data_IF_383338378327
#
_entry.id   IF_383338378327
#
_cell.length_a   1.000
_cell.length_b   1.000
_cell.length_c   1.000
_cell.angle_alpha   90.00
_cell.angle_beta   90.00
_cell.angle_gamma   90.00
#
_symmetry.space_group_name_H-M   'P 1'
#
loop_
_entity.id
_entity.type
_entity.pdbx_description
1 polymer ?
#
# COMPACT_ATOMS: atom_id res chain seq x y z
N UNK A 1 -43.72 -9.52 -73.61
CA UNK A 1 -43.52 -10.83 -73.65
C UNK A 1 -42.40 -11.13 -73.54
N UNK A 2 -41.20 -11.22 -72.33
CA UNK A 2 -40.15 -11.90 -71.71
C UNK A 2 -39.84 -11.38 -70.75
N UNK A 3 -39.76 -12.67 -69.74
CA UNK A 3 -39.31 -11.94 -68.42
C UNK A 3 -37.26 -12.15 -68.61
N UNK A 4 -37.41 -11.32 -67.95
CA UNK A 4 -35.36 -11.55 -67.52
C UNK A 4 -35.33 -11.59 -66.23
N UNK A 5 -35.31 -12.80 -65.87
CA UNK A 5 -34.76 -13.16 -64.27
C UNK A 5 -33.67 -12.19 -64.22
N UNK A 6 -33.55 -11.47 -63.09
CA UNK A 6 -32.10 -11.34 -62.62
C UNK A 6 -32.05 -12.07 -61.16
N UNK A 7 -30.93 -12.36 -61.32
CA UNK A 7 -29.96 -13.36 -60.35
C UNK A 7 -29.71 -12.44 -59.19
N UNK A 8 -30.46 -12.09 -58.40
CA UNK A 8 -29.70 -11.37 -57.22
C UNK A 8 -28.59 -12.42 -56.46
N UNK A 9 -27.35 -12.17 -56.89
CA UNK A 9 -26.16 -12.57 -55.91
C UNK A 9 -26.23 -12.24 -54.85
N UNK A 10 -26.80 -12.89 -53.73
CA UNK A 10 -26.59 -12.13 -52.03
C UNK A 10 -24.93 -12.24 -51.69
N UNK A 11 -23.98 -11.50 -51.19
CA UNK A 11 -22.41 -11.34 -51.10
C UNK A 11 -22.79 -11.21 -49.56
N UNK A 12 -22.56 -12.57 -49.13
CA UNK A 12 -22.71 -12.90 -47.31
C UNK A 12 -21.36 -12.04 -47.03
N UNK A 13 -21.39 -10.70 -46.85
CA UNK A 13 -20.00 -10.30 -46.46
C UNK A 13 -20.24 -10.66 -44.95
N UNK A 14 -19.19 -11.61 -44.31
CA UNK A 14 -18.71 -12.27 -43.16
C UNK A 14 -17.63 -10.95 -42.53
N UNK A 15 -18.09 -9.95 -41.70
CA UNK A 15 -17.65 -9.50 -41.22
C UNK A 15 -16.90 -9.89 -40.09
N UNK A 16 -16.08 -10.49 -39.87
CA UNK A 16 -15.25 -11.55 -38.52
C UNK A 16 -14.96 -9.83 -37.92
N UNK A 17 -16.12 -9.34 -37.00
CA UNK A 17 -15.60 -8.44 -36.29
C UNK A 17 -14.22 -9.29 -34.99
N UNK A 18 -13.26 -9.08 -35.32
CA UNK A 18 -11.81 -9.34 -34.32
C UNK A 18 -12.60 -8.48 -32.85
N UNK A 19 -13.06 -9.23 -31.94
CA UNK A 19 -12.92 -8.23 -30.65
C UNK A 19 -11.51 -8.94 -30.60
N UNK A 20 -10.98 -7.42 -30.17
CA UNK A 20 -9.45 -7.10 -30.12
C UNK A 20 -9.63 -6.99 -28.55
N UNK A 21 -9.98 -8.40 -28.08
CA UNK A 21 -9.77 -7.76 -26.30
C UNK A 21 -8.94 -6.82 -25.63
N UNK A 22 -9.45 -5.45 -25.43
CA UNK A 22 -8.30 -4.58 -24.56
C UNK A 22 -7.63 -5.82 -24.12
N UNK A 23 -6.39 -5.95 -24.07
CA UNK A 23 -5.60 -6.26 -23.11
C UNK A 23 -5.56 -5.53 -21.96
N UNK A 24 -6.39 -6.20 -21.08
CA UNK A 24 -6.33 -5.35 -19.54
C UNK A 24 -5.07 -5.42 -19.27
N UNK A 25 -3.80 -3.98 -18.71
CA UNK A 25 -2.90 -4.37 -18.22
C UNK A 25 -3.52 -4.34 -17.11
N UNK A 26 -3.47 -5.26 -16.04
CA UNK A 26 -4.15 -5.46 -14.89
C UNK A 26 -2.90 -4.52 -14.41
N UNK A 27 -3.77 -3.25 -13.57
CA UNK A 27 -3.27 -2.29 -12.85
C UNK A 27 -2.67 -3.14 -11.74
N UNK A 28 -1.44 -2.78 -11.46
CA UNK A 28 -0.18 -3.46 -10.31
C UNK A 28 -1.61 -3.83 -9.58
N UNK A 29 -2.06 -5.18 -8.89
CA UNK A 29 -2.83 -5.12 -8.02
C UNK A 29 -2.26 -4.97 -6.97
N UNK A 30 -2.30 -4.20 -5.63
CA UNK A 30 -1.81 -3.50 -4.83
C UNK A 30 -1.96 -4.88 -4.37
N UNK A 31 -0.94 -5.70 -4.20
CA UNK A 31 -0.63 -7.30 -3.53
C UNK A 31 -1.19 -7.21 -2.29
N UNK A 32 -2.21 -8.22 -2.60
CA UNK A 32 -3.04 -8.94 -1.09
C UNK A 32 -2.09 -8.78 0.03
N UNK A 33 -1.66 -8.01 0.92
CA UNK A 33 -0.57 -8.56 1.74
C UNK A 33 -0.58 -9.51 2.37
N UNK A 34 -0.36 -10.61 2.80
CA UNK A 34 -0.49 -11.74 3.23
C UNK A 34 -0.71 -11.46 4.72
N UNK A 35 -1.81 -11.95 5.20
CA UNK A 35 -2.38 -11.61 6.19
C UNK A 35 -1.70 -11.99 7.62
N UNK A 36 -0.49 -11.83 7.90
CA UNK A 36 0.56 -12.19 8.62
C UNK A 36 1.95 -11.61 8.33
N UNK A 37 2.22 -11.21 7.48
CA UNK A 37 3.08 -10.01 6.64
C UNK A 37 3.67 -9.95 7.81
N UNK A 38 5.35 -9.96 7.76
CA UNK A 38 5.75 -9.22 9.08
C UNK A 38 7.38 -8.63 8.25
N UNK A 39 7.08 -7.55 8.46
CA UNK A 39 7.76 -6.22 7.89
C UNK A 39 9.05 -5.35 9.28
N UNK A 40 10.23 -5.85 9.12
CA UNK A 40 11.11 -5.07 10.37
C UNK A 40 11.41 -3.44 9.72
N UNK A 41 11.32 -2.76 10.40
CA UNK A 41 11.77 -1.13 10.22
C UNK A 41 12.92 -0.98 11.27
N UNK A 42 13.72 0.43 10.93
CA UNK A 42 14.34 1.14 11.91
C UNK A 42 14.24 2.57 11.90
N UNK A 43 13.96 3.28 12.55
CA UNK A 43 13.49 4.39 12.62
C UNK A 43 14.87 5.50 12.58
N UNK A 44 14.57 6.69 11.86
CA UNK A 44 15.64 7.36 12.00
C UNK A 44 15.04 8.72 11.67
N UNK A 45 15.65 10.06 12.51
CA UNK A 45 15.26 11.19 12.70
C UNK A 45 15.06 11.95 11.32
N UNK A 46 14.10 12.67 11.07
CA UNK A 46 14.32 13.48 9.95
C UNK A 46 15.02 14.79 9.85
N UNK A 47 15.28 15.01 8.87
CA UNK A 47 15.67 16.59 9.13
C UNK A 47 15.38 17.49 8.80
N UNK A 48 13.39 17.52 8.59
CA UNK A 48 12.67 18.59 9.49
C UNK A 48 12.37 18.94 10.48
N UNK A 49 12.84 17.71 11.60
CA UNK A 49 12.75 17.53 12.64
C UNK A 49 13.51 18.98 13.31
N UNK A 50 12.62 19.54 14.49
CA UNK A 50 13.54 20.77 15.29
C UNK A 50 14.67 20.10 15.96
N UNK A 51 15.67 20.77 16.49
CA UNK A 51 16.56 20.86 17.55
C UNK A 51 16.37 19.92 18.64
N UNK A 52 16.72 18.73 18.89
CA UNK A 52 16.73 18.18 20.46
C UNK A 52 15.68 17.30 20.69
N UNK A 53 14.78 16.85 19.32
CA UNK A 53 13.52 15.94 19.22
C UNK A 53 14.36 14.62 20.15
N UNK A 54 13.92 13.90 21.00
CA UNK A 54 14.12 12.64 21.76
C UNK A 54 12.90 11.76 21.30
N UNK A 55 13.02 10.58 21.05
CA UNK A 55 12.30 9.45 21.18
C UNK A 55 11.60 9.07 22.54
N UNK A 56 10.65 9.42 22.94
CA UNK A 56 9.57 9.12 23.81
C UNK A 56 9.66 7.30 24.46
N UNK A 57 9.90 6.56 23.69
CA UNK A 57 10.49 5.38 23.87
C UNK A 57 11.84 4.79 23.01
N UNK A 58 12.72 4.84 23.52
CA UNK A 58 14.09 4.47 22.70
C UNK A 58 14.04 3.16 22.14
N UNK A 59 13.19 2.31 22.85
CA UNK A 59 12.93 1.24 21.46
C UNK A 59 12.27 1.13 19.94
N UNK A 60 12.02 2.20 20.03
CA UNK A 60 11.87 2.78 18.50
C UNK A 60 12.97 3.38 17.40
N UNK A 61 14.04 3.61 18.17
CA UNK A 61 15.15 3.65 17.60
C UNK A 61 15.88 2.21 17.49
N UNK A 62 15.31 0.77 17.35
CA UNK A 62 16.37 -0.24 17.38
C UNK A 62 15.47 -0.91 16.48
N UNK A 63 16.10 -1.90 15.44
CA UNK A 63 14.87 -2.90 15.02
C UNK A 63 13.20 -3.06 16.08
N UNK A 64 12.26 -2.57 14.86
CA UNK A 64 11.14 -3.16 15.42
C UNK A 64 10.14 -4.13 14.00
N UNK A 65 9.37 -4.57 14.80
CA UNK A 65 8.57 -5.38 14.31
C UNK A 65 7.03 -5.38 13.74
N UNK A 66 6.81 -5.07 12.52
CA UNK A 66 5.03 -4.97 11.92
C UNK A 66 4.67 -5.98 12.00
N UNK A 67 3.61 -6.21 12.12
CA UNK A 67 3.28 -7.96 12.20
C UNK A 67 1.78 -7.36 11.47
N UNK A 68 1.18 -7.75 10.46
CA UNK A 68 -0.03 -7.15 9.80
C UNK A 68 -0.74 -8.50 9.99
N UNK A 69 -2.56 -8.62 10.82
CA UNK A 69 -3.14 -9.26 10.55
C UNK A 69 -4.90 -8.53 10.44
N UNK A 70 -5.23 -9.21 9.06
CA UNK A 70 -6.25 -8.50 8.36
C UNK A 70 -6.63 -7.07 8.23
N UNK A 71 -7.35 -6.61 9.67
CA UNK A 71 -7.69 -5.24 10.03
C UNK A 71 -6.73 -4.70 10.46
N UNK A 72 -5.42 -4.75 10.88
CA UNK A 72 -5.20 -4.21 12.59
C UNK A 72 -3.70 -4.87 11.87
N UNK A 73 -2.81 -4.07 12.40
CA UNK A 73 -1.30 -4.54 12.72
C UNK A 73 -0.84 -3.85 14.33
N UNK A 74 0.39 -5.07 14.61
CA UNK A 74 1.23 -4.71 15.79
C UNK A 74 2.35 -4.27 15.52
N UNK A 75 2.51 -3.24 16.01
CA UNK A 75 4.04 -2.85 16.29
C UNK A 75 5.02 -3.18 17.03
N UNK A 76 5.25 -4.36 17.29
CA UNK A 76 6.50 -4.36 18.48
C UNK A 76 8.07 -3.89 18.66
N UNK A 77 7.90 -2.50 19.06
CA UNK A 77 9.05 -2.02 19.20
C UNK A 77 10.93 -2.95 19.96
N UNK A 78 11.80 -2.79 19.54
CA UNK A 78 13.00 -2.96 19.98
C UNK A 78 13.42 -3.36 21.90
N UNK A 79 12.27 -2.46 22.60
CA UNK A 79 12.04 -2.26 24.00
C UNK A 79 10.95 -3.28 24.41
N UNK A 80 9.89 -3.67 23.70
CA UNK A 80 9.36 -4.56 23.93
C UNK A 80 7.67 -4.14 24.14
N UNK A 81 7.37 -2.97 23.74
CA UNK A 81 6.45 -1.93 23.78
C UNK A 81 5.95 -2.65 22.79
N UNK A 82 4.40 -2.57 23.13
CA UNK A 82 3.52 -2.67 21.69
C UNK A 82 2.72 -1.99 21.44
N UNK A 83 2.31 -1.37 20.32
CA UNK A 83 1.44 -0.46 19.23
C UNK A 83 0.86 -0.93 18.38
N UNK A 84 -0.81 -1.03 18.81
CA UNK A 84 -2.03 -1.16 18.29
C UNK A 84 -2.31 -0.54 16.81
N UNK A 85 -2.24 -0.50 15.57
CA UNK A 85 -2.82 0.11 14.42
C UNK A 85 -3.52 -0.62 14.21
N UNK A 86 -5.07 0.56 13.61
CA UNK A 86 -5.89 -0.31 12.70
C UNK A 86 -5.50 0.56 11.22
N UNK A 87 -6.52 -0.03 11.01
CA UNK A 87 -6.42 0.23 9.32
C UNK A 87 -7.45 1.38 8.65
N UNK A 88 -6.25 2.14 8.45
CA UNK A 88 -7.11 3.27 7.54
C UNK A 88 -7.46 3.27 5.80
N UNK A 89 -6.67 2.90 5.17
CA UNK A 89 -6.52 2.43 3.79
C UNK A 89 -6.03 1.32 3.33
N UNK A 90 -6.60 0.76 2.53
CA UNK A 90 -5.77 -0.90 1.85
C UNK A 90 -4.35 -0.61 2.35
N UNK A 91 -3.67 -1.32 3.28
CA UNK A 91 -2.28 -1.77 3.23
C UNK A 91 -1.73 -0.38 3.88
N UNK A 92 -2.86 0.20 4.25
CA UNK A 92 -2.08 1.50 5.62
C UNK A 92 -2.61 1.60 6.81
N UNK A 93 -1.91 1.92 8.04
CA UNK A 93 -1.95 1.28 9.22
C UNK A 93 -1.89 2.51 10.23
N UNK A 94 -2.67 3.18 10.94
CA UNK A 94 -2.05 4.11 11.57
C UNK A 94 -2.75 3.79 13.06
N UNK A 95 -1.97 4.61 14.07
CA UNK A 95 -1.96 4.40 15.68
C UNK A 95 -1.55 5.42 16.28
N UNK A 96 -1.12 5.22 17.75
CA UNK A 96 -0.14 5.61 18.49
C UNK A 96 -1.13 6.75 20.00
N UNK A 97 -0.73 6.75 20.78
CA UNK A 97 -1.19 7.69 21.85
C UNK A 97 -0.66 8.69 22.25
N UNK A 98 0.84 9.13 22.25
CA UNK A 98 1.44 10.59 22.43
C UNK A 98 1.67 10.47 21.22
N UNK A 99 1.94 9.35 20.23
CA UNK A 99 2.58 9.49 19.01
C UNK A 99 1.75 9.31 17.75
N UNK A 100 1.61 9.83 16.73
CA UNK A 100 1.43 9.43 15.91
C UNK A 100 2.25 8.34 14.64
N UNK A 101 1.89 7.01 14.81
CA UNK A 101 2.14 6.29 13.80
C UNK A 101 1.36 6.09 12.66
N UNK A 102 2.33 5.92 11.64
CA UNK A 102 1.56 5.54 10.68
C UNK A 102 2.40 4.59 9.49
N UNK A 103 2.03 3.14 9.44
CA UNK A 103 2.61 2.34 8.47
C UNK A 103 2.13 2.26 7.11
N UNK A 104 2.78 2.55 5.95
CA UNK A 104 2.35 2.75 4.60
C UNK A 104 2.91 1.30 4.28
N UNK A 105 2.65 0.25 3.73
CA UNK A 105 2.90 -1.12 2.95
C UNK A 105 2.13 -0.76 1.64
N UNK A 106 1.43 0.12 0.95
CA UNK A 106 0.91 -0.44 0.00
C UNK A 106 1.94 0.45 -1.13
N UNK A 107 3.03 1.12 -0.64
CA UNK A 107 4.56 1.99 -1.63
C UNK A 107 5.31 1.33 -1.28
N UNK A 108 6.39 0.90 -2.57
CA UNK A 108 7.91 0.87 -2.43
C UNK A 108 8.81 1.46 -2.56
N UNK A 109 9.51 1.53 -1.73
CA UNK A 109 9.70 0.77 -0.23
C UNK A 109 8.82 0.96 0.72
N UNK A 110 8.49 0.28 1.77
CA UNK A 110 7.53 0.10 2.55
C UNK A 110 8.12 0.99 3.60
N UNK A 111 6.78 2.03 3.82
CA UNK A 111 7.04 3.10 4.87
C UNK A 111 6.76 3.06 6.40
N UNK A 112 7.72 3.39 7.12
CA UNK A 112 6.96 4.00 8.48
C UNK A 112 7.18 5.33 9.04
N UNK A 113 6.61 6.02 9.40
CA UNK A 113 6.56 7.27 9.77
C UNK A 113 5.96 7.27 11.57
N UNK A 114 6.90 8.07 12.20
CA UNK A 114 6.38 7.99 13.41
C UNK A 114 6.82 10.11 13.82
N UNK A 115 5.62 10.53 14.74
CA UNK A 115 6.05 11.62 14.70
C UNK A 115 4.92 11.99 16.30
N UNK A 116 5.39 13.38 16.78
CA UNK A 116 4.77 13.99 17.94
C UNK A 116 3.37 14.42 17.31
N UNK A 117 2.92 15.06 18.41
CA UNK A 117 1.57 15.25 18.29
C UNK A 117 1.70 16.79 17.48
N UNK A 118 2.68 17.43 16.91
CA UNK A 118 2.27 19.04 16.60
C UNK A 118 3.88 18.85 16.22
N UNK A 119 3.81 17.80 15.64
CA UNK A 119 4.67 17.36 14.10
C UNK A 119 6.33 18.19 14.05
N UNK A 120 6.62 18.24 15.27
CA UNK A 120 8.00 19.25 15.31
C UNK A 120 8.95 17.97 15.13
N UNK A 121 8.72 16.48 15.52
CA UNK A 121 9.53 15.90 15.27
C UNK A 121 9.21 14.41 14.75
N UNK A 122 9.97 13.93 13.29
CA UNK A 122 9.64 13.48 12.53
C UNK A 122 10.80 12.27 12.79
N UNK A 123 10.15 11.20 12.76
CA UNK A 123 11.32 9.91 12.35
C UNK A 123 10.19 8.86 11.11
N UNK A 124 11.11 8.06 10.29
CA UNK A 124 11.04 7.56 8.76
C UNK A 124 11.83 6.38 9.15
N UNK A 125 11.39 5.08 8.55
CA UNK A 125 11.95 4.09 8.32
C UNK A 125 11.41 3.61 7.05
N UNK A 126 12.22 2.86 6.18
CA UNK A 126 11.69 2.07 4.81
C UNK A 126 11.94 0.51 4.69
N UNK A 127 11.25 -0.45 3.98
CA UNK A 127 11.80 -1.61 4.27
C UNK A 127 11.49 -2.10 2.59
N UNK A 128 11.99 -3.21 2.52
CA UNK A 128 11.55 -3.81 0.92
C UNK A 128 9.99 -4.32 0.68
#
# INVERSE_FOLDING_TARGET
>A
MRQTKELAALVAILLIAGCSQPTSTAAPTAGTMDPNSVTVFTLALQSDSVSGCIMGDPGMTRPMTLTVSNNSAVLLTGGGIHYDLNRVRPNVYAGGYWTKIVADLSVRPKRLTVSNDDASCNWAATAP
#
